data_IF_093412293851
#
_entry.id   IF_093412293851
#
_cell.length_a   1.000
_cell.length_b   1.000
_cell.length_c   1.000
_cell.angle_alpha   90.00
_cell.angle_beta   90.00
_cell.angle_gamma   90.00
#
_symmetry.space_group_name_H-M   'P 1'
#
loop_
_entity.id
_entity.type
_entity.pdbx_description
1 polymer ?
#
# COMPACT_ATOMS: atom_id res chain seq x y z
N UNK A 1 35.76 4.77 -18.72
CA UNK A 1 35.43 4.25 -17.91
C UNK A 1 33.87 4.10 -18.12
N UNK A 2 32.92 3.55 -18.13
CA UNK A 2 31.43 3.65 -18.16
C UNK A 2 30.96 2.76 -17.36
N UNK A 3 30.54 3.08 -16.62
CA UNK A 3 29.54 2.50 -15.53
C UNK A 3 28.09 2.37 -16.13
N UNK A 4 28.08 1.06 -16.46
CA UNK A 4 26.88 0.39 -16.97
C UNK A 4 25.96 0.09 -15.53
N UNK A 5 24.83 0.63 -15.54
CA UNK A 5 23.71 0.55 -14.76
C UNK A 5 22.99 -0.46 -15.17
N UNK A 6 22.82 -1.18 -13.62
CA UNK A 6 22.23 -2.35 -13.72
C UNK A 6 20.83 -2.26 -13.77
N UNK A 7 20.16 -2.96 -14.84
CA UNK A 7 18.35 -3.55 -14.64
C UNK A 7 18.08 -4.00 -13.76
N UNK A 8 17.30 -3.02 -12.81
CA UNK A 8 16.39 -4.29 -11.91
C UNK A 8 15.58 -5.34 -12.58
N UNK A 9 16.17 -6.62 -12.84
CA UNK A 9 15.21 -7.62 -13.25
C UNK A 9 13.77 -7.55 -12.04
N UNK A 10 12.85 -7.51 -13.27
CA UNK A 10 12.06 -7.55 -12.20
C UNK A 10 11.35 -9.00 -11.39
N UNK A 11 11.74 -9.10 -9.91
CA UNK A 11 11.29 -10.40 -8.98
C UNK A 11 9.93 -10.69 -9.33
N UNK A 12 10.10 -12.01 -9.26
CA UNK A 12 8.69 -13.09 -9.48
C UNK A 12 7.79 -12.89 -8.65
N UNK A 13 6.54 -13.04 -9.18
CA UNK A 13 5.10 -12.55 -8.35
C UNK A 13 5.19 -12.99 -6.96
N UNK A 14 5.67 -14.60 -6.69
CA UNK A 14 5.48 -15.13 -5.19
C UNK A 14 6.33 -14.26 -4.60
N UNK A 15 7.78 -13.70 -4.92
CA UNK A 15 8.64 -12.95 -4.06
C UNK A 15 8.35 -11.82 -3.60
N UNK A 16 7.81 -11.35 -5.05
CA UNK A 16 7.49 -9.38 -4.81
C UNK A 16 5.97 -9.46 -3.73
N UNK A 17 5.50 -10.70 -3.42
CA UNK A 17 4.29 -10.05 -2.09
C UNK A 17 4.87 -10.51 -0.72
N UNK A 18 6.35 -11.35 -0.91
CA UNK A 18 6.29 -11.66 0.02
C UNK A 18 6.65 -10.63 1.69
N UNK A 19 7.21 -9.65 0.95
CA UNK A 19 7.56 -8.55 2.62
C UNK A 19 6.55 -7.17 2.89
N UNK A 20 5.45 -7.35 1.18
CA UNK A 20 4.39 -6.53 1.67
C UNK A 20 3.27 -6.74 2.80
N UNK A 21 3.46 -7.84 2.35
CA UNK A 21 1.74 -9.42 3.16
C UNK A 21 2.43 -9.06 4.71
N UNK A 22 3.94 -8.95 4.74
CA UNK A 22 4.59 -9.35 6.25
C UNK A 22 4.17 -7.63 7.06
N UNK A 23 4.56 -6.62 5.94
CA UNK A 23 4.44 -5.31 6.71
C UNK A 23 3.02 -5.41 6.94
N UNK A 24 1.93 -5.92 6.43
CA UNK A 24 0.83 -5.12 6.09
C UNK A 24 -0.18 -6.37 7.44
N UNK A 25 0.57 -7.68 7.91
CA UNK A 25 0.21 -8.19 8.82
C UNK A 25 0.71 -7.38 10.48
N UNK A 26 2.15 -7.09 10.11
CA UNK A 26 2.45 -6.04 11.20
C UNK A 26 2.17 -5.12 11.71
N UNK A 27 1.27 -4.37 10.45
CA UNK A 27 0.27 -3.57 11.21
C UNK A 27 -0.74 -3.47 11.63
N UNK A 28 -1.26 -4.91 11.49
CA UNK A 28 -2.87 -4.89 11.54
C UNK A 28 -2.65 -5.43 13.30
N UNK A 29 -1.65 -6.22 13.62
CA UNK A 29 -1.42 -6.90 14.28
C UNK A 29 -1.48 -5.46 15.89
N UNK A 30 -0.49 -4.71 15.33
CA UNK A 30 -0.29 -3.17 16.26
C UNK A 30 -1.15 -2.75 15.99
N UNK A 31 -1.80 -2.22 15.30
CA UNK A 31 -3.16 -1.20 15.54
C UNK A 31 -4.80 -2.22 16.33
N UNK A 32 -4.18 -3.44 16.04
CA UNK A 32 -4.94 -4.23 16.99
C UNK A 32 -4.93 -4.26 18.32
N UNK A 33 -3.87 -4.43 18.52
CA UNK A 33 -3.25 -4.41 20.26
C UNK A 33 -3.22 -2.79 20.73
N UNK A 34 -3.13 -1.63 20.21
CA UNK A 34 -3.05 -0.51 20.52
C UNK A 34 -4.02 -0.11 20.18
N UNK A 35 -4.70 -0.05 19.25
CA UNK A 35 -5.80 1.05 19.17
C UNK A 35 -6.90 0.67 19.14
N UNK A 36 -7.22 -1.04 19.49
CA UNK A 36 -8.58 -1.66 19.02
C UNK A 36 -8.90 -1.55 17.94
N UNK A 37 -8.46 -1.24 16.62
CA UNK A 37 -8.58 -1.35 15.13
C UNK A 37 -8.45 -2.37 14.83
N UNK A 38 -9.80 -3.34 14.14
CA UNK A 38 -9.80 -3.55 13.35
C UNK A 38 -9.80 -3.58 11.74
N UNK A 39 -9.05 -3.80 11.07
CA UNK A 39 -8.79 -4.15 9.52
C UNK A 39 -8.71 -5.13 9.13
N UNK A 40 -10.03 -5.66 8.16
CA UNK A 40 -10.75 -6.97 7.57
C UNK A 40 -10.16 -7.08 6.33
N UNK A 41 -9.22 -6.24 5.79
CA UNK A 41 -8.82 -6.48 4.58
C UNK A 41 -10.11 -6.33 3.60
N UNK A 42 -10.90 -5.82 3.72
CA UNK A 42 -11.84 -5.04 3.13
C UNK A 42 -11.87 -3.33 2.27
N UNK A 43 -12.52 -3.40 1.75
CA UNK A 43 -12.13 -1.84 0.69
C UNK A 43 -12.70 -0.84 2.41
N UNK A 44 -13.73 -1.25 2.31
CA UNK A 44 -14.33 -0.20 3.86
C UNK A 44 -13.20 0.18 4.96
N UNK A 45 -12.92 -1.11 5.54
CA UNK A 45 -11.87 -0.56 6.73
C UNK A 45 -10.42 0.25 6.07
N UNK A 46 -10.61 0.41 5.14
CA UNK A 46 -9.14 1.29 4.14
C UNK A 46 -9.76 3.21 4.97
N UNK A 47 -11.30 2.97 5.14
CA UNK A 47 -11.41 4.21 5.98
C UNK A 47 -11.09 5.06 7.27
N UNK A 48 -10.89 3.59 7.84
CA UNK A 48 -10.15 3.26 9.15
C UNK A 48 -8.55 3.57 9.07
N UNK A 49 -7.78 3.27 8.00
CA UNK A 49 -6.26 3.63 7.81
C UNK A 49 -6.03 5.06 7.52
N UNK A 50 -7.42 5.77 6.24
CA UNK A 50 -6.93 6.94 6.43
C UNK A 50 -7.12 7.84 8.16
N UNK A 51 -8.30 7.24 8.53
CA UNK A 51 -8.07 8.32 9.70
C UNK A 51 -7.27 8.20 10.74
N UNK A 52 -6.87 6.66 10.97
CA UNK A 52 -5.60 6.69 11.69
C UNK A 52 -4.27 7.33 11.63
N UNK A 53 -4.22 7.63 10.04
CA UNK A 53 -3.13 8.72 9.26
C UNK A 53 -3.36 9.94 9.70
N UNK A 54 -4.74 10.44 9.91
CA UNK A 54 -4.69 11.89 9.82
C UNK A 54 -4.48 12.29 11.22
N UNK A 55 -4.84 10.95 12.38
CA UNK A 55 -4.87 10.93 14.08
C UNK A 55 -3.40 11.80 14.25
N UNK A 56 -2.47 10.43 12.83
CA UNK A 56 -0.99 10.72 13.50
C UNK A 56 -0.47 11.93 13.21
N UNK A 57 -0.82 12.45 11.70
CA UNK A 57 -0.50 13.92 11.18
C UNK A 57 -0.89 15.22 12.42
N UNK A 58 -2.38 15.00 12.92
CA UNK A 58 -2.49 16.09 13.83
C UNK A 58 -2.02 16.04 15.29
N UNK A 59 -1.08 14.73 15.85
CA UNK A 59 -0.31 14.49 16.20
C UNK A 59 0.93 15.20 16.44
N UNK A 60 1.30 15.65 15.25
CA UNK A 60 2.42 16.43 15.20
C UNK A 60 3.59 15.27 14.76
N UNK A 61 3.08 13.85 15.01
CA UNK A 61 4.52 12.76 14.97
C UNK A 61 5.08 12.77 14.19
N UNK A 62 6.54 12.78 14.54
CA UNK A 62 7.79 12.80 13.53
C UNK A 62 7.33 11.93 12.46
N UNK A 63 8.19 11.77 11.24
CA UNK A 63 7.66 11.19 10.48
C UNK A 63 8.50 9.76 10.06
N UNK A 64 9.65 10.15 10.72
CA UNK A 64 10.48 8.80 11.82
C UNK A 64 10.02 7.58 12.61
N UNK A 65 9.30 7.97 13.07
CA UNK A 65 8.31 7.51 14.41
C UNK A 65 7.49 7.10 13.52
N UNK A 66 6.61 7.33 12.08
CA UNK A 66 5.67 6.65 12.07
C UNK A 66 6.03 5.65 10.66
N UNK A 67 7.23 6.01 9.98
CA UNK A 67 7.65 5.78 8.78
C UNK A 67 7.05 4.41 8.68
N UNK A 68 7.51 3.14 9.56
CA UNK A 68 7.02 1.28 9.49
C UNK A 68 5.33 1.43 9.38
N UNK A 69 4.82 2.38 10.03
CA UNK A 69 3.89 2.30 10.86
C UNK A 69 2.88 2.52 8.95
N UNK A 70 2.85 3.65 8.45
CA UNK A 70 2.84 3.95 7.22
C UNK A 70 3.14 3.66 5.75
N UNK A 71 4.55 2.55 6.03
CA UNK A 71 4.70 1.73 5.53
C UNK A 71 3.64 -0.19 5.23
N UNK A 72 3.41 0.13 6.16
CA UNK A 72 2.76 -1.24 6.58
C UNK A 72 1.11 -0.59 6.45
N UNK A 73 0.69 -0.15 6.23
CA UNK A 73 -0.75 0.20 6.15
C UNK A 73 -0.73 0.94 4.69
N UNK A 74 0.14 1.46 4.13
CA UNK A 74 0.46 1.32 2.41
C UNK A 74 0.50 -0.24 2.05
N UNK A 75 1.11 -1.29 2.74
CA UNK A 75 0.82 -2.73 2.42
C UNK A 75 0.08 -3.17 2.34
N UNK A 76 -0.82 -2.75 3.46
CA UNK A 76 -2.06 -3.50 3.97
C UNK A 76 -3.55 -2.66 2.74
N UNK A 77 -3.38 -1.50 2.20
CA UNK A 77 -4.16 -1.24 1.37
C UNK A 77 -3.66 -2.02 -0.13
N UNK A 78 -2.31 -1.98 -0.57
CA UNK A 78 -2.22 -2.70 -1.92
C UNK A 78 -2.62 -4.65 -1.28
N UNK A 79 -2.78 -4.67 -0.81
CA UNK A 79 -2.71 -6.14 0.09
C UNK A 79 -5.04 -5.71 -0.31
N UNK A 80 -5.49 -4.81 0.33
CA UNK A 80 -6.82 -4.56 -0.42
C UNK A 80 -7.48 -5.05 -1.66
N UNK A 81 -6.25 -4.06 -2.50
CA UNK A 81 -6.32 -3.96 -3.50
C UNK A 81 -6.09 -5.25 -4.93
N UNK A 82 -4.79 -5.74 -4.06
CA UNK A 82 -4.85 -7.49 -4.96
C UNK A 82 -5.91 -7.98 -4.38
N UNK A 83 -6.79 -8.15 -3.46
CA UNK A 83 -8.19 -8.82 -3.47
C UNK A 83 -8.93 -8.78 -4.50
N UNK A 84 -9.45 -7.06 -4.34
CA UNK A 84 -10.32 -6.67 -5.04
C UNK A 84 -10.63 -6.60 -6.46
N UNK A 85 -9.15 -6.39 -7.10
CA UNK A 85 -8.83 -5.74 -8.17
C UNK A 85 -8.44 -7.05 -9.22
N UNK A 86 -7.98 -8.37 -8.45
CA UNK A 86 -7.17 -9.59 -9.85
C UNK A 86 -5.93 -8.71 -9.02
N UNK A 87 -5.06 -7.58 -8.56
CA UNK A 87 -3.96 -7.03 -8.98
C UNK A 87 -2.86 -8.17 -8.37
N UNK A 88 -1.65 -7.92 -8.92
CA UNK A 88 -0.65 -8.21 -8.41
C UNK A 88 0.49 -7.59 -7.75
N UNK A 89 1.38 -7.72 -6.35
CA UNK A 89 2.74 -7.07 -6.58
C UNK A 89 3.63 -7.13 -7.25
N UNK A 90 4.56 -6.14 -7.71
CA UNK A 90 5.44 -6.07 -8.39
C UNK A 90 6.38 -5.43 -7.94
N UNK A 91 7.84 -5.73 -7.67
CA UNK A 91 8.97 -5.14 -6.80
C UNK A 91 10.10 -4.82 -7.95
N UNK A 92 10.51 -3.72 -7.56
CA UNK A 92 11.87 -4.10 -8.25
C UNK A 92 12.91 -2.79 -7.54
N UNK A 93 13.89 -2.98 -7.40
CA UNK A 93 14.92 -2.15 -6.42
C UNK A 93 14.67 -1.75 -5.31
N UNK A 94 13.84 -2.57 -4.75
CA UNK A 94 13.43 -2.83 -3.15
C UNK A 94 12.13 -2.14 -3.22
N UNK A 95 11.55 -1.13 -3.80
CA UNK A 95 10.17 -0.78 -3.84
C UNK A 95 8.97 -1.69 -4.33
N UNK A 96 7.77 -1.37 -4.24
CA UNK A 96 6.40 -2.31 -4.06
C UNK A 96 5.87 -1.50 -4.83
N UNK A 97 5.03 -2.17 -5.50
CA UNK A 97 3.94 -1.49 -6.37
C UNK A 97 2.94 -2.75 -6.88
N UNK A 98 1.28 -2.14 -6.74
CA UNK A 98 0.72 -3.01 -7.64
C UNK A 98 0.17 -3.00 -8.86
N UNK A 99 0.43 -3.99 -9.37
CA UNK A 99 -0.20 -3.68 -10.87
C UNK A 99 -1.76 -4.36 -11.17
N UNK A 100 -2.64 -3.55 -11.56
CA UNK A 100 -3.68 -3.75 -11.76
C UNK A 100 -3.95 -4.78 -13.25
N UNK A 101 -4.97 -5.54 -13.23
CA UNK A 101 -5.33 -6.16 -14.89
C UNK A 101 -5.03 -5.41 -16.19
N UNK A 102 -5.31 -4.36 -15.96
CA UNK A 102 -5.54 -3.20 -16.80
C UNK A 102 -3.63 -2.85 -17.14
N UNK A 103 -2.60 -2.77 -16.55
CA UNK A 103 -1.48 -2.82 -16.38
C UNK A 103 -1.01 -1.71 -15.88
N UNK A 104 -1.81 -0.72 -15.05
CA UNK A 104 -1.66 -0.06 -14.33
C UNK A 104 -1.00 -0.21 -13.29
N UNK A 105 0.05 0.73 -12.78
CA UNK A 105 1.17 0.83 -11.82
C UNK A 105 0.51 1.29 -10.52
N UNK A 106 -0.01 1.09 -9.45
CA UNK A 106 0.00 1.74 -8.39
C UNK A 106 0.82 1.65 -6.88
N UNK A 107 1.22 2.67 -6.25
CA UNK A 107 2.24 2.98 -5.18
C UNK A 107 1.43 3.17 -3.82
N UNK A 108 0.81 1.94 -3.13
CA UNK A 108 0.23 2.11 -2.21
C UNK A 108 0.91 2.79 -0.68
N UNK A 109 2.28 2.21 -0.87
CA UNK A 109 3.39 2.92 0.21
C UNK A 109 3.47 4.20 -0.01
N UNK A 110 3.78 4.90 -0.91
CA UNK A 110 4.10 5.99 -1.38
C UNK A 110 2.50 6.56 -1.05
N UNK A 111 1.35 6.58 -1.13
CA UNK A 111 0.33 6.88 -0.83
C UNK A 111 -0.07 7.33 0.31
N UNK A 112 0.49 6.18 1.36
CA UNK A 112 0.49 6.14 2.33
C UNK A 112 1.27 7.62 3.14
N UNK A 113 2.31 7.58 2.33
CA UNK A 113 3.28 8.76 2.96
C UNK A 113 2.49 10.00 2.31
N UNK A 114 1.79 10.41 1.52
CA UNK A 114 1.02 11.62 0.77
C UNK A 114 0.21 11.32 1.88
N UNK A 115 -0.54 10.70 2.37
CA UNK A 115 -2.29 10.61 3.32
C UNK A 115 -1.84 11.71 4.35
N UNK A 116 -0.29 11.00 4.69
CA UNK A 116 0.74 11.63 5.88
C UNK A 116 0.86 12.96 6.05
N UNK A 117 0.74 13.40 4.52
CA UNK A 117 1.48 14.70 3.88
C UNK A 117 0.20 15.52 3.87
N UNK A 118 -0.62 15.08 3.88
CA UNK A 118 -1.69 15.65 4.10
C UNK A 118 -2.50 15.53 2.30
N UNK A 119 -1.97 14.93 1.61
CA UNK A 119 -2.17 14.72 0.03
C UNK A 119 -2.36 13.41 -0.43
N UNK A 120 -3.32 12.73 0.33
CA UNK A 120 -3.22 11.49 -0.86
C UNK A 120 -5.10 11.27 0.40
N UNK A 121 -5.38 9.70 -0.15
CA UNK A 121 -6.04 9.07 0.44
C UNK A 121 -6.04 7.25 0.27
N UNK A 122 -5.98 6.72 0.70
CA UNK A 122 -5.72 4.71 0.78
C UNK A 122 -7.26 3.96 0.51
N UNK A 123 -8.37 4.83 0.44
CA UNK A 123 -9.64 4.67 -0.22
C UNK A 123 -9.61 4.81 -1.46
N UNK A 124 -9.53 6.04 -1.24
CA UNK A 124 -9.57 6.90 -2.97
C UNK A 124 -8.45 5.67 -3.90
N UNK A 125 -7.36 5.53 -3.66
CA UNK A 125 -6.52 4.95 -4.42
C UNK A 125 -6.95 3.77 -4.71
N UNK A 126 -7.63 2.72 -3.53
CA UNK A 126 -8.09 1.67 -3.88
C UNK A 126 -9.43 1.56 -4.42
N UNK A 127 -10.31 2.73 -4.54
CA UNK A 127 -11.55 3.04 -5.32
C UNK A 127 -10.94 2.87 -6.99
N UNK A 128 -10.02 3.77 -7.46
CA UNK A 128 -9.94 4.54 -7.98
C UNK A 128 -8.83 2.91 -9.04
N UNK A 129 -8.15 2.02 -8.53
CA UNK A 129 -7.51 1.01 -8.54
C UNK A 129 -8.27 -0.11 -8.90
N UNK A 130 -9.10 -0.29 -8.20
CA UNK A 130 -10.45 -1.02 -8.83
C UNK A 130 -11.27 -0.77 -9.46
N UNK A 131 -11.76 0.68 -9.74
CA UNK A 131 -12.15 0.72 -11.09
C UNK A 131 -11.77 1.14 -12.58
N UNK A 132 -10.35 0.98 -12.52
CA UNK A 132 -9.80 0.65 -13.77
C UNK A 132 -9.91 -0.59 -14.07
N UNK A 133 -9.91 -1.52 -13.41
CA UNK A 133 -9.86 -3.31 -13.60
C UNK A 133 -11.31 -4.15 -14.02
N UNK A 134 -12.18 -2.76 -13.97
CA UNK A 134 -14.03 -3.43 -14.52
C UNK A 134 -13.43 -3.27 -16.13
N UNK A 135 -13.03 -2.11 -16.72
CA UNK A 135 -13.03 -1.28 -17.97
C UNK A 135 -12.72 -2.19 -19.46
N UNK A 136 -11.96 -3.12 -19.12
CA UNK A 136 -11.13 -4.40 -20.32
C UNK A 136 -12.76 -4.87 -20.76
N UNK A 137 -13.73 -5.21 -21.23
CA UNK A 137 -15.01 -5.59 -21.70
C UNK A 137 -16.07 -5.09 -22.13
N UNK A 138 -15.72 -4.32 -23.66
CA UNK A 138 -16.58 -4.15 -24.54
C UNK A 138 -15.44 -4.20 -25.96
#
# INVERSE_FOLDING_TARGET
MTTTQAGATPENRPSAAAKPVRWAADAVATLREGARLRLDYSAQSLWRADRMIDELRREGTPYAAVENMLRGLGAYTGEVIVRQAGAEWWASGGDHWVRTPDGRLWDPIDEARRCFAGDGSLRLLCRDATSGAGGSGR
#
